data_IF_063802756523
#
_entry.id   IF_063802756523
#
_cell.length_a   1.000
_cell.length_b   1.000
_cell.length_c   1.000
_cell.angle_alpha   90.00
_cell.angle_beta   90.00
_cell.angle_gamma   90.00
#
_symmetry.space_group_name_H-M   'P 1'
#
loop_
_entity.id
_entity.type
_entity.pdbx_description
1 polymer ?
#
# COMPACT_ATOMS: atom_id res chain seq x y z
N UNK A 1 2.96 -13.62 -13.63
CA UNK A 1 3.34 -13.25 -12.26
C UNK A 1 4.54 -14.05 -12.02
N UNK A 2 3.74 -15.38 -11.58
CA UNK A 2 3.91 -16.67 -10.53
C UNK A 2 5.37 -17.08 -11.16
N UNK A 3 6.00 -16.94 -12.75
CA UNK A 3 7.10 -17.46 -12.59
C UNK A 3 8.34 -16.31 -12.63
N UNK A 4 8.01 -15.01 -12.26
CA UNK A 4 9.42 -13.51 -12.03
C UNK A 4 8.96 -14.45 -10.56
N UNK A 5 7.99 -14.08 -9.66
CA UNK A 5 8.02 -14.29 -8.28
C UNK A 5 8.35 -15.92 -7.58
N UNK A 6 8.27 -16.49 -8.69
CA UNK A 6 8.68 -17.78 -7.78
C UNK A 6 10.76 -18.13 -8.08
N UNK A 7 10.83 -17.20 -9.02
CA UNK A 7 12.03 -17.57 -9.30
C UNK A 7 12.96 -16.23 -9.04
N UNK A 8 12.85 -15.18 -8.15
CA UNK A 8 13.28 -13.73 -8.19
C UNK A 8 14.60 -13.65 -7.70
N UNK A 9 14.88 -14.63 -6.41
CA UNK A 9 16.22 -14.71 -6.24
C UNK A 9 17.12 -15.50 -6.98
N UNK A 10 16.81 -16.40 -7.98
CA UNK A 10 17.51 -16.60 -8.97
C UNK A 10 18.10 -15.66 -9.77
N UNK A 11 16.76 -14.88 -10.56
CA UNK A 11 16.78 -13.57 -11.31
C UNK A 11 17.62 -12.67 -10.66
N UNK A 12 17.47 -12.07 -9.54
CA UNK A 12 18.77 -11.16 -8.82
C UNK A 12 19.72 -11.48 -8.64
N UNK A 13 20.59 -12.99 -8.44
CA UNK A 13 21.39 -13.26 -8.21
C UNK A 13 22.49 -12.86 -10.02
N UNK A 14 21.63 -13.76 -10.81
CA UNK A 14 22.39 -14.20 -11.99
C UNK A 14 22.44 -12.41 -13.05
N UNK A 15 21.46 -11.49 -13.06
CA UNK A 15 21.72 -10.27 -12.82
C UNK A 15 23.30 -9.67 -12.50
N UNK A 16 22.94 -9.90 -11.30
CA UNK A 16 23.87 -9.12 -10.67
C UNK A 16 25.74 -10.07 -10.77
N UNK A 17 25.28 -11.13 -10.92
CA UNK A 17 27.01 -11.86 -11.66
C UNK A 17 27.25 -11.38 -13.21
N UNK A 18 25.87 -11.48 -13.87
CA UNK A 18 26.48 -10.31 -15.53
C UNK A 18 26.78 -9.17 -15.14
N UNK A 19 26.57 -8.41 -14.60
CA UNK A 19 26.91 -7.22 -14.43
C UNK A 19 28.78 -6.98 -13.64
N UNK A 20 28.61 -8.13 -12.52
CA UNK A 20 30.24 -7.70 -12.04
C UNK A 20 30.96 -8.60 -13.00
N UNK A 21 30.74 -9.59 -13.88
CA UNK A 21 31.30 -10.20 -15.01
C UNK A 21 31.80 -9.63 -16.04
N UNK A 22 30.56 -8.87 -16.41
CA UNK A 22 31.23 -7.69 -17.61
C UNK A 22 31.81 -7.14 -17.18
N UNK A 23 32.27 -6.51 -15.59
CA UNK A 23 33.02 -5.63 -15.37
C UNK A 23 34.33 -6.28 -14.97
N UNK A 24 34.03 -7.09 -14.16
CA UNK A 24 35.44 -8.00 -14.19
C UNK A 24 36.54 -8.33 -15.51
N UNK A 25 35.75 -8.91 -16.39
CA UNK A 25 36.29 -9.20 -18.10
C UNK A 25 36.47 -7.59 -18.49
N UNK A 26 36.24 -7.23 -18.36
CA UNK A 26 37.08 -5.67 -19.12
C UNK A 26 37.52 -4.79 -18.43
N UNK A 27 37.67 -4.76 -16.76
CA UNK A 27 38.89 -4.69 -15.98
C UNK A 27 40.26 -5.08 -16.08
N UNK A 28 39.76 -6.84 -16.55
CA UNK A 28 40.85 -7.24 -16.77
C UNK A 28 41.62 -7.08 -17.75
N UNK A 29 41.03 -6.74 -19.39
CA UNK A 29 41.49 -6.42 -20.71
C UNK A 29 42.32 -4.87 -20.19
N UNK A 30 41.28 -4.25 -19.82
CA UNK A 30 41.89 -2.89 -19.56
C UNK A 30 43.12 -2.30 -18.82
N UNK A 31 43.13 -3.12 -17.53
CA UNK A 31 44.22 -2.92 -16.46
C UNK A 31 44.03 -1.86 -16.00
N UNK A 32 44.82 -1.73 -14.69
CA UNK A 32 43.85 -0.92 -13.30
C UNK A 32 43.99 0.64 -13.26
N UNK A 33 44.35 1.29 -14.10
CA UNK A 33 44.12 2.81 -14.64
C UNK A 33 43.14 3.16 -15.19
N UNK A 34 43.15 2.27 -16.39
CA UNK A 34 41.84 2.45 -17.32
C UNK A 34 40.36 2.01 -16.48
N UNK A 35 40.44 1.14 -15.57
CA UNK A 35 39.44 0.32 -14.82
C UNK A 35 38.63 1.59 -13.64
N UNK A 36 40.09 2.20 -13.39
CA UNK A 36 39.46 2.79 -12.29
C UNK A 36 38.79 4.26 -12.56
N UNK A 37 39.13 5.09 -14.17
CA UNK A 37 38.99 5.91 -14.43
C UNK A 37 37.38 5.63 -15.09
N UNK A 38 37.12 4.31 -15.05
CA UNK A 38 35.72 3.65 -15.65
C UNK A 38 35.05 3.83 -14.39
N UNK A 39 35.27 3.22 -13.12
CA UNK A 39 34.58 3.64 -12.29
C UNK A 39 34.24 4.52 -11.88
N UNK A 40 35.57 5.76 -11.45
CA UNK A 40 34.60 6.78 -11.68
C UNK A 40 33.47 7.56 -12.35
N UNK A 41 33.60 7.10 -13.73
CA UNK A 41 32.98 7.99 -14.75
C UNK A 41 31.73 6.83 -14.75
N UNK A 42 31.33 5.50 -13.84
CA UNK A 42 30.28 4.79 -13.37
C UNK A 42 29.87 5.69 -12.26
N UNK A 43 30.72 6.24 -11.58
CA UNK A 43 30.17 6.75 -10.12
C UNK A 43 29.42 8.64 -10.13
N UNK A 44 29.89 8.82 -11.45
CA UNK A 44 29.64 9.86 -12.12
C UNK A 44 28.22 10.10 -12.55
N UNK A 45 27.93 8.61 -13.88
CA UNK A 45 26.79 8.09 -14.23
C UNK A 45 25.42 8.50 -13.08
N UNK A 46 25.96 7.54 -12.08
CA UNK A 46 24.52 7.52 -10.90
C UNK A 46 23.90 8.80 -10.03
N UNK A 47 25.70 9.55 -10.18
CA UNK A 47 25.10 10.81 -9.68
C UNK A 47 24.50 12.14 -10.60
N UNK A 48 24.58 11.90 -11.97
CA UNK A 48 23.62 12.14 -12.78
C UNK A 48 22.14 11.83 -12.60
N UNK A 49 22.29 10.38 -12.77
CA UNK A 49 20.86 9.80 -12.40
C UNK A 49 19.61 10.23 -11.56
N UNK A 50 20.63 10.54 -10.09
CA UNK A 50 20.10 10.94 -9.11
C UNK A 50 19.62 12.25 -8.97
N UNK A 51 19.80 13.18 -9.57
CA UNK A 51 20.31 14.75 -9.67
C UNK A 51 19.24 14.95 -10.76
N UNK A 52 19.35 14.19 -12.07
CA UNK A 52 18.27 14.27 -13.37
C UNK A 52 16.59 13.92 -12.74
N UNK A 53 16.70 12.57 -12.16
CA UNK A 53 15.30 11.93 -11.76
C UNK A 53 14.49 12.34 -11.86
N UNK A 54 13.87 13.82 -11.21
CA UNK A 54 13.31 14.58 -11.02
C UNK A 54 12.43 15.14 -12.44
N UNK A 55 13.27 15.80 -12.98
CA UNK A 55 13.20 16.42 -14.37
C UNK A 55 13.13 15.39 -15.18
N UNK A 56 13.68 14.57 -15.67
CA UNK A 56 13.45 13.52 -16.20
C UNK A 56 11.88 12.65 -15.86
N UNK A 57 11.47 12.61 -14.55
CA UNK A 57 10.42 12.22 -13.81
C UNK A 57 8.68 13.07 -14.58
N UNK A 58 9.14 14.17 -14.19
CA UNK A 58 8.29 15.43 -14.32
C UNK A 58 7.89 15.74 -16.14
N UNK A 59 8.81 15.23 -17.08
CA UNK A 59 9.03 15.03 -18.59
C UNK A 59 7.86 14.15 -18.92
N UNK A 60 8.40 12.79 -18.73
CA UNK A 60 7.93 11.57 -18.18
C UNK A 60 5.84 11.76 -18.15
N UNK A 61 5.68 12.56 -16.90
CA UNK A 61 4.35 12.41 -16.50
C UNK A 61 3.66 13.40 -17.45
N UNK A 62 4.03 13.65 -18.10
CA UNK A 62 3.68 15.27 -19.17
C UNK A 62 3.50 14.86 -20.71
N UNK A 63 4.17 13.48 -20.55
CA UNK A 63 3.79 12.94 -22.21
C UNK A 63 2.08 12.34 -22.20
N UNK A 64 2.12 13.62 -23.33
CA UNK A 64 0.39 13.02 -23.66
C UNK A 64 0.31 11.17 -24.43
N UNK A 65 -0.18 10.66 -24.11
CA UNK A 65 -0.74 9.08 -24.46
C UNK A 65 -2.40 9.58 -24.78
N UNK A 66 -2.96 9.26 -25.85
CA UNK A 66 -4.20 9.28 -26.44
C UNK A 66 -4.88 10.80 -25.82
N UNK A 67 -4.08 12.00 -26.10
CA UNK A 67 -4.51 12.83 -25.70
C UNK A 67 -4.55 13.50 -24.07
N UNK A 68 -4.53 12.40 -22.81
CA UNK A 68 -4.16 12.49 -22.11
C UNK A 68 -2.65 12.22 -21.11
N UNK A 69 -2.16 13.07 -20.05
CA UNK A 69 -0.81 12.72 -19.76
C UNK A 69 -0.72 11.00 -19.22
N UNK A 70 0.48 10.98 -19.12
CA UNK A 70 0.96 9.53 -18.81
C UNK A 70 0.05 8.96 -17.26
N UNK A 71 0.58 9.66 -16.55
CA UNK A 71 -0.23 9.34 -15.40
C UNK A 71 -2.09 8.87 -15.41
N UNK A 72 -2.81 10.20 -16.03
CA UNK A 72 -4.07 10.01 -16.49
C UNK A 72 -4.35 9.08 -17.21
N UNK A 73 -3.31 8.22 -17.87
CA UNK A 73 -3.56 7.30 -18.69
C UNK A 73 -3.38 6.04 -18.04
N UNK A 74 -2.68 5.82 -17.70
CA UNK A 74 -2.29 4.78 -16.22
C UNK A 74 -3.54 4.48 -15.37
N UNK A 75 -4.29 5.24 -15.28
CA UNK A 75 -5.28 5.19 -14.15
C UNK A 75 -6.35 4.92 -14.75
N UNK A 76 -6.47 5.42 -16.37
CA UNK A 76 -7.56 4.78 -16.96
C UNK A 76 -7.79 3.88 -17.09
N UNK A 77 -6.63 2.71 -16.99
CA UNK A 77 -6.57 1.49 -17.43
C UNK A 77 -6.84 0.97 -16.32
N UNK A 78 -7.19 1.19 -15.15
CA UNK A 78 -7.36 0.89 -13.70
C UNK A 78 -8.69 -0.13 -13.75
N UNK A 79 -8.90 -0.99 -13.53
CA UNK A 79 -10.34 -1.56 -13.27
C UNK A 79 -11.05 -0.66 -12.86
N UNK A 80 -12.72 -0.95 -12.91
CA UNK A 80 -13.58 0.44 -12.97
C UNK A 80 -13.69 0.32 -11.28
N UNK A 81 -13.19 -0.96 -10.29
CA UNK A 81 -13.62 -0.67 -9.10
C UNK A 81 -12.48 0.25 -8.40
N UNK A 82 -11.24 0.36 -8.89
CA UNK A 82 -10.20 0.95 -8.21
C UNK A 82 -10.13 2.61 -8.40
N UNK A 83 -11.17 2.81 -9.76
CA UNK A 83 -11.66 4.46 -10.74
C UNK A 83 -11.39 5.33 -9.45
N UNK A 84 -12.50 5.05 -8.56
CA UNK A 84 -12.62 6.11 -7.27
C UNK A 84 -11.24 6.13 -6.28
N UNK A 85 -10.55 5.00 -6.41
CA UNK A 85 -9.30 5.06 -5.56
C UNK A 85 -7.89 5.70 -6.84
N UNK A 86 -8.23 6.06 -7.54
CA UNK A 86 -7.05 6.27 -8.33
C UNK A 86 -6.56 7.84 -8.12
N UNK A 87 -7.10 8.65 -7.58
CA UNK A 87 -6.64 9.95 -6.91
C UNK A 87 -5.25 9.20 -5.91
N UNK A 88 -5.76 9.04 -5.35
CA UNK A 88 -4.61 7.98 -3.83
C UNK A 88 -3.90 7.24 -4.07
N UNK A 89 -3.67 6.24 -5.42
CA UNK A 89 -3.00 5.49 -6.09
C UNK A 89 -1.98 6.75 -6.69
N UNK A 90 -2.34 7.29 -7.16
CA UNK A 90 -1.41 8.55 -8.02
C UNK A 90 -0.02 8.66 -7.34
N UNK A 91 0.15 8.70 -5.79
CA UNK A 91 1.50 8.83 -5.40
C UNK A 91 2.24 7.64 -5.65
N UNK A 92 1.81 6.53 -5.57
CA UNK A 92 2.22 5.02 -5.98
C UNK A 92 2.63 5.08 -7.18
N UNK A 93 2.20 5.09 -8.20
CA UNK A 93 2.08 5.25 -9.31
C UNK A 93 3.19 6.10 -9.47
N UNK A 94 3.40 7.32 -8.97
CA UNK A 94 4.20 8.15 -9.56
C UNK A 94 5.72 7.69 -9.07
N UNK A 95 5.96 7.44 -7.50
CA UNK A 95 6.83 6.60 -7.09
C UNK A 95 7.21 5.80 -7.80
N UNK A 96 6.56 4.38 -8.49
CA UNK A 96 6.85 3.39 -9.49
C UNK A 96 7.55 4.26 -10.99
N UNK A 97 6.89 4.99 -11.31
CA UNK A 97 7.34 5.99 -12.65
C UNK A 97 8.96 6.60 -12.37
N UNK A 98 9.16 7.07 -11.43
CA UNK A 98 10.31 7.45 -10.45
C UNK A 98 11.03 6.74 -10.53
N UNK A 99 11.18 5.29 -10.54
CA UNK A 99 11.48 3.95 -9.87
C UNK A 99 12.66 3.80 -11.62
N UNK A 100 11.28 3.67 -12.51
CA UNK A 100 11.73 3.19 -13.65
C UNK A 100 12.48 4.08 -14.32
N UNK A 101 12.05 5.56 -14.15
CA UNK A 101 13.18 6.56 -14.94
C UNK A 101 14.75 6.42 -14.43
N UNK A 102 14.49 6.18 -13.32
CA UNK A 102 15.81 6.66 -12.49
C UNK A 102 16.53 5.10 -12.95
N UNK A 103 16.16 4.10 -12.88
CA UNK A 103 17.28 3.16 -13.67
C UNK A 103 17.25 2.99 -14.92
N UNK A 104 16.28 3.72 -16.03
CA UNK A 104 17.12 3.64 -17.43
C UNK A 104 17.88 5.04 -17.39
N UNK A 105 17.63 6.03 -16.73
CA UNK A 105 18.70 7.41 -16.46
C UNK A 105 20.33 6.44 -16.12
N UNK A 106 20.48 5.42 -15.09
CA UNK A 106 21.67 5.25 -14.49
C UNK A 106 21.80 4.25 -16.31
N UNK A 107 21.10 3.54 -16.67
CA UNK A 107 21.41 2.64 -17.61
C UNK A 107 22.39 3.34 -18.31
N UNK A 108 21.67 4.73 -18.83
CA UNK A 108 21.66 5.61 -20.51
C UNK A 108 23.08 6.49 -20.40
N UNK A 109 22.97 6.95 -18.98
CA UNK A 109 23.64 8.12 -18.42
C UNK A 109 25.29 7.17 -18.24
N UNK A 110 25.15 5.41 -18.04
CA UNK A 110 26.56 4.76 -17.80
C UNK A 110 26.83 4.35 -19.56
N UNK A 111 26.10 4.43 -20.16
CA UNK A 111 26.48 4.07 -21.78
C UNK A 111 27.25 5.87 -22.44
N UNK A 112 26.49 6.61 -21.80
CA UNK A 112 27.09 8.25 -22.12
C UNK A 112 28.32 8.38 -21.67
N UNK A 113 28.77 7.68 -20.31
CA UNK A 113 30.00 7.74 -19.70
C UNK A 113 30.57 6.41 -20.46
N UNK A 114 30.12 5.37 -20.87
CA UNK A 114 30.81 4.79 -21.52
C UNK A 114 32.00 5.54 -23.17
N UNK A 115 30.95 6.21 -23.64
CA UNK A 115 31.39 6.42 -24.91
C UNK A 115 32.58 7.85 -24.77
N UNK A 116 32.48 8.22 -23.68
CA UNK A 116 33.29 9.39 -22.81
C UNK A 116 34.25 8.57 -22.51
N UNK A 117 34.44 7.43 -22.36
CA UNK A 117 35.66 6.90 -21.58
C UNK A 117 36.15 6.10 -23.32
N UNK A 118 35.44 6.01 -24.25
CA UNK A 118 36.07 5.31 -25.45
C UNK A 118 37.26 6.22 -25.81
N UNK A 119 36.18 7.65 -26.22
CA UNK A 119 37.54 8.96 -26.58
C UNK A 119 38.03 9.38 -25.80
N UNK A 120 38.13 9.29 -24.63
CA UNK A 120 39.23 10.08 -23.68
C UNK A 120 40.24 8.79 -22.50
N UNK A 121 39.69 7.24 -22.71
CA UNK A 121 40.71 6.23 -22.32
C UNK A 121 41.44 5.69 -23.08
N UNK A 122 41.49 6.50 -24.07
CA UNK A 122 43.21 6.23 -25.00
C UNK A 122 44.58 7.11 -23.96
N UNK A 123 43.78 8.42 -23.76
CA UNK A 123 44.73 9.31 -22.85
C UNK A 123 45.02 8.71 -21.51
N UNK A 124 44.48 7.91 -20.80
CA UNK A 124 44.71 7.15 -19.71
C UNK A 124 45.89 5.75 -20.32
N UNK A 125 46.87 5.78 -19.48
CA UNK A 125 47.73 4.62 -19.60
C UNK A 125 47.15 3.35 -19.06
N UNK A 126 47.44 2.18 -19.64
CA UNK A 126 47.21 1.05 -18.94
C UNK A 126 47.44 0.72 -17.66
N UNK A 127 48.22 1.12 -16.90
CA UNK A 127 48.51 0.78 -15.56
C UNK A 127 49.33 -0.75 -15.36
N UNK A 128 50.24 -0.51 -14.58
CA UNK A 128 50.32 -1.79 -14.32
C UNK A 128 49.48 -2.85 -13.27
N UNK A 129 49.49 -3.91 -13.96
CA UNK A 129 48.21 -5.01 -12.93
C UNK A 129 46.87 -5.42 -13.23
N UNK A 130 47.22 -6.96 -13.86
CA UNK A 130 45.63 -7.25 -14.54
C UNK A 130 45.30 -7.55 -13.37
N UNK A 131 45.30 -8.19 -12.11
CA UNK A 131 44.39 -8.19 -11.06
C UNK A 131 43.76 -6.70 -10.25
N UNK A 132 44.25 -5.50 -10.32
CA UNK A 132 44.04 -4.90 -9.76
C UNK A 132 42.60 -4.03 -10.71
N UNK A 133 43.16 -4.48 -11.71
CA UNK A 133 41.90 -4.01 -13.32
C UNK A 133 41.00 -4.70 -12.66
N UNK A 134 40.60 -6.01 -12.58
CA UNK A 134 40.03 -6.95 -12.26
C UNK A 134 39.14 -6.73 -11.59
N UNK A 135 39.68 -6.51 -9.92
CA UNK A 135 39.16 -5.67 -8.68
C UNK A 135 38.51 -5.05 -8.88
N UNK A 136 39.13 -3.91 -9.80
CA UNK A 136 38.24 -2.55 -10.01
C UNK A 136 37.23 -2.25 -11.38
N UNK A 137 37.42 -3.28 -12.27
CA UNK A 137 36.43 -3.77 -12.51
C UNK A 137 35.54 -4.33 -12.46
N UNK A 138 34.90 -5.53 -11.24
CA UNK A 138 34.32 -5.95 -10.58
C UNK A 138 33.68 -5.28 -10.08
N UNK A 139 33.90 -4.29 -9.12
CA UNK A 139 33.45 -2.94 -7.93
C UNK A 139 32.69 -2.06 -9.07
N UNK A 140 33.12 -1.26 -10.22
CA UNK A 140 32.53 -0.80 -11.19
C UNK A 140 31.06 -1.67 -11.59
N UNK A 141 31.00 -3.55 -11.78
CA UNK A 141 30.20 -3.88 -12.12
C UNK A 141 28.85 -4.36 -11.02
N UNK A 142 29.64 -4.19 -9.87
CA UNK A 142 29.17 -4.11 -8.23
C UNK A 142 28.31 -2.86 -8.13
N UNK A 143 29.14 -1.17 -8.43
CA UNK A 143 27.98 -0.61 -8.18
C UNK A 143 26.71 -0.09 -9.59
N UNK A 144 27.02 -0.59 -10.71
CA UNK A 144 25.65 -0.15 -11.51
C UNK A 144 24.81 -1.77 -10.86
N UNK A 145 25.23 -2.75 -10.64
CA UNK A 145 24.33 -3.51 -10.08
C UNK A 145 23.49 -3.37 -8.92
N UNK A 146 24.26 -2.51 -8.20
CA UNK A 146 23.75 -2.03 -6.99
C UNK A 146 22.33 -0.83 -7.15
N UNK A 147 23.10 0.00 -8.11
CA UNK A 147 21.56 1.33 -8.15
C UNK A 147 20.93 0.93 -9.85
N UNK A 148 20.72 -0.50 -9.80
CA UNK A 148 19.82 -1.08 -10.92
C UNK A 148 18.91 -2.00 -9.97
N UNK A 149 19.40 -3.02 -9.36
CA UNK A 149 18.59 -4.25 -8.69
C UNK A 149 18.20 -3.77 -7.06
N UNK A 150 18.90 -2.54 -5.92
CA UNK A 150 17.82 -2.06 -5.04
C UNK A 150 16.68 -1.55 -5.76
N UNK A 151 16.61 -0.57 -6.31
CA UNK A 151 15.51 -0.37 -6.48
C UNK A 151 14.18 -0.92 -7.44
N UNK A 152 14.66 -2.17 -7.86
CA UNK A 152 13.69 -3.46 -8.66
C UNK A 152 13.33 -4.03 -7.09
N UNK A 153 14.54 -4.48 -5.90
CA UNK A 153 14.21 -5.09 -4.65
C UNK A 153 13.10 -4.26 -3.92
N UNK A 154 12.98 -3.20 -4.04
CA UNK A 154 12.27 -2.35 -3.29
C UNK A 154 10.92 -2.49 -3.72
N UNK A 155 10.62 -2.31 -5.46
CA UNK A 155 9.37 -2.58 -6.04
C UNK A 155 9.02 -4.12 -5.94
N UNK A 156 10.03 -5.51 -5.51
CA UNK A 156 9.49 -6.67 -5.18
C UNK A 156 8.99 -6.80 -3.94
N UNK A 157 9.75 -5.93 -2.64
CA UNK A 157 9.13 -6.20 -1.46
C UNK A 157 7.56 -5.55 -1.06
N UNK A 158 7.44 -4.75 -2.38
CA UNK A 158 5.89 -4.21 -2.21
C UNK A 158 4.80 -4.86 -3.01
N UNK A 159 5.12 -5.81 -3.80
CA UNK A 159 3.94 -7.36 -4.40
C UNK A 159 3.63 -7.75 -3.09
N UNK A 160 4.48 -7.94 -1.71
CA UNK A 160 3.58 -9.06 -0.75
C UNK A 160 2.08 -7.92 -0.49
N UNK A 161 2.19 -7.06 -0.45
CA UNK A 161 0.80 -5.77 -0.12
C UNK A 161 -0.55 -6.11 -1.29
N UNK A 162 0.12 -7.03 -2.22
CA UNK A 162 -0.79 -7.37 -3.45
C UNK A 162 -1.41 -8.74 -3.24
N UNK A 163 -0.69 -9.54 -2.50
CA UNK A 163 -1.00 -10.53 -2.79
C UNK A 163 -2.34 -11.60 -2.59
N UNK A 164 -3.40 -10.98 -1.62
CA UNK A 164 -4.53 -11.32 -1.39
C UNK A 164 -5.23 -9.97 -1.59
N UNK A 165 -5.22 -9.57 -2.24
CA UNK A 165 -5.98 -8.63 -3.43
C UNK A 165 -6.57 -9.41 -4.66
N UNK A 166 -7.94 -9.38 -4.49
CA UNK A 166 -9.00 -10.33 -5.43
C UNK A 166 -9.69 -9.22 -6.14
N UNK A 167 -10.34 -8.90 -7.67
CA UNK A 167 -11.44 -8.15 -8.04
C UNK A 167 -12.30 -9.37 -9.04
N UNK A 168 -13.17 -9.26 -9.06
CA UNK A 168 -14.27 -10.02 -9.33
C UNK A 168 -13.84 -11.62 -9.22
N UNK A 169 -13.72 -12.15 -7.69
CA UNK A 169 -13.45 -13.17 -7.64
C UNK A 169 -12.18 -14.30 -8.05
N UNK A 170 -11.30 -13.00 -8.76
CA UNK A 170 -9.76 -13.62 -9.37
C UNK A 170 -8.58 -12.55 -8.55
N UNK A 171 -7.73 -13.24 -8.65
CA UNK A 171 -6.35 -12.65 -7.66
C UNK A 171 -5.98 -11.84 -9.01
N UNK A 172 -5.80 -10.15 -8.04
CA UNK A 172 -5.07 -8.88 -9.28
C UNK A 172 -3.86 -9.03 -10.11
N UNK A 173 -2.96 -10.11 -9.16
CA UNK A 173 -1.93 -10.36 -9.39
C UNK A 173 -1.55 -12.00 -8.98
N UNK A 174 -1.16 -12.60 -10.44
CA UNK A 174 -0.97 -14.06 -9.94
C UNK A 174 0.80 -14.44 -9.19
N UNK A 175 1.04 -14.34 -7.62
CA UNK A 175 1.78 -14.18 -6.61
C UNK A 175 2.16 -15.46 -6.33
N UNK A 176 3.32 -15.90 -6.60
CA UNK A 176 4.19 -16.87 -5.96
C UNK A 176 4.64 -16.80 -5.13
N UNK A 177 3.74 -16.55 -3.83
CA UNK A 177 3.84 -16.70 -2.49
C UNK A 177 4.83 -17.40 -2.19
N UNK A 178 4.87 -18.61 -2.26
CA UNK A 178 6.28 -19.46 -1.69
C UNK A 178 7.76 -18.88 -2.04
N UNK A 179 7.70 -18.51 -3.49
CA UNK A 179 8.70 -17.89 -4.30
C UNK A 179 9.07 -16.53 -3.48
N UNK A 180 8.25 -15.78 -3.10
CA UNK A 180 8.18 -14.44 -2.52
C UNK A 180 9.02 -14.61 -1.19
N UNK A 181 7.95 -15.03 -0.69
CA UNK A 181 9.11 -15.45 0.98
C UNK A 181 10.36 -16.59 1.23
N UNK A 182 10.66 -16.98 0.20
CA UNK A 182 12.01 -17.85 -0.19
C UNK A 182 13.22 -16.43 -0.23
N UNK A 183 12.39 -15.57 -1.72
CA UNK A 183 13.36 -14.59 -1.55
C UNK A 183 13.23 -13.29 -0.40
N UNK A 184 12.20 -13.10 0.31
CA UNK A 184 12.59 -12.35 1.44
C UNK A 184 13.38 -12.49 2.44
N UNK A 185 13.27 -13.88 2.62
CA UNK A 185 14.47 -13.96 3.59
C UNK A 185 15.71 -14.20 2.89
N UNK A 186 16.23 -14.48 1.80
CA UNK A 186 17.09 -14.50 1.41
C UNK A 186 18.34 -13.61 1.32
N UNK A 187 19.63 -13.92 1.79
CA UNK A 187 20.83 -12.67 1.29
C UNK A 187 20.78 -11.90 0.33
N UNK A 188 20.38 -12.03 -0.60
CA UNK A 188 19.94 -11.36 -1.93
C UNK A 188 19.15 -9.79 -1.82
N UNK A 189 18.21 -10.36 -0.96
CA UNK A 189 17.03 -9.24 -0.71
C UNK A 189 17.38 -8.48 0.46
N UNK A 190 18.03 -9.09 1.49
CA UNK A 190 18.46 -8.55 2.63
C UNK A 190 19.52 -7.47 2.13
N UNK A 191 20.80 -7.64 1.17
CA UNK A 191 21.45 -6.87 1.07
C UNK A 191 21.24 -5.59 0.32
N UNK A 192 20.58 -6.13 -1.13
CA UNK A 192 19.74 -4.68 -1.62
C UNK A 192 18.72 -4.27 -1.22
N UNK A 193 18.06 -4.54 0.27
CA UNK A 193 17.21 -3.60 1.03
C UNK A 193 17.88 -2.61 1.51
N UNK A 194 19.52 -3.35 2.38
CA UNK A 194 19.58 -2.69 3.06
C UNK A 194 20.94 -1.02 1.87
N UNK A 195 20.94 -1.56 0.68
CA UNK A 195 21.65 -0.89 0.15
C UNK A 195 20.71 0.47 -0.64
N UNK A 196 19.27 0.25 -0.83
CA UNK A 196 17.90 1.13 -0.99
C UNK A 196 17.61 1.92 0.16
N UNK A 197 18.02 1.41 1.44
CA UNK A 197 17.90 2.28 2.83
C UNK A 197 19.33 3.28 2.78
N UNK A 198 20.25 2.84 2.40
CA UNK A 198 21.56 4.12 2.45
C UNK A 198 21.52 5.02 1.18
N UNK A 199 21.39 4.31 -0.35
CA UNK A 199 21.31 4.98 -1.10
C UNK A 199 20.64 5.49 -2.07
N UNK A 200 19.08 4.95 -2.12
CA UNK A 200 18.19 5.44 -3.12
C UNK A 200 17.39 5.82 -1.80
N UNK A 201 17.03 6.37 -1.10
CA UNK A 201 15.63 7.12 -0.09
C UNK A 201 15.36 8.27 -1.25
N UNK A 202 15.83 8.91 -1.57
CA UNK A 202 15.31 9.91 -2.74
C UNK A 202 14.80 9.38 -4.12
N UNK A 203 14.87 8.13 -4.19
CA UNK A 203 14.08 7.28 -5.43
C UNK A 203 12.95 6.76 -5.16
N UNK A 204 12.92 6.31 -3.93
CA UNK A 204 11.84 5.57 -3.38
C UNK A 204 10.59 6.59 -2.66
N UNK A 205 11.26 7.97 -2.52
CA UNK A 205 10.23 8.76 -1.92
C UNK A 205 9.99 9.74 -2.91
N UNK A 206 8.82 10.58 -2.79
CA UNK A 206 8.36 11.73 -3.84
C UNK A 206 7.40 12.70 -2.27
N UNK A 207 7.50 14.25 -2.44
CA UNK A 207 6.72 14.95 -1.60
C UNK A 207 5.58 15.40 -2.40
N UNK A 208 4.65 15.17 -1.20
CA UNK A 208 3.34 15.88 -1.85
C UNK A 208 2.88 17.33 -1.66
N UNK A 209 1.62 17.78 -2.20
CA UNK A 209 1.73 19.46 -2.12
C UNK A 209 1.88 20.10 -1.17
N UNK A 210 1.32 19.21 0.30
CA UNK A 210 1.78 19.81 1.35
C UNK A 210 3.13 19.65 2.09
N UNK A 211 4.10 18.99 1.02
CA UNK A 211 5.78 18.99 1.56
C UNK A 211 5.96 17.49 2.11
N UNK A 212 5.17 16.81 2.61
CA UNK A 212 5.13 15.49 3.50
C UNK A 212 5.59 14.35 2.70
N UNK A 213 6.69 13.65 2.72
CA UNK A 213 7.52 13.06 2.29
C UNK A 213 6.21 11.45 2.28
N UNK A 214 6.04 10.81 1.11
CA UNK A 214 5.50 9.65 0.50
C UNK A 214 6.56 8.69 0.57
N UNK A 215 6.64 7.04 1.02
CA UNK A 215 7.15 5.97 0.74
C UNK A 215 6.97 5.21 -0.34
N UNK A 216 7.52 4.91 -0.95
CA UNK A 216 7.35 3.89 -2.12
C UNK A 216 6.59 2.18 -1.02
N UNK A 217 7.28 2.41 0.26
CA UNK A 217 6.81 0.81 1.22
C UNK A 217 5.30 1.45 1.88
N UNK A 218 5.19 2.31 2.63
CA UNK A 218 4.13 3.23 2.84
C UNK A 218 2.80 3.45 2.37
N UNK A 219 2.89 3.79 0.92
CA UNK A 219 1.68 4.01 -0.16
C UNK A 219 1.62 2.69 -1.06
N UNK A 220 2.64 1.66 -0.99
CA UNK A 220 2.11 0.58 -1.07
C UNK A 220 1.62 -0.29 -0.30
N UNK A 221 1.42 -0.38 0.79
CA UNK A 221 0.58 -0.95 1.92
C UNK A 221 -0.41 -0.31 1.79
N UNK A 222 -0.88 1.12 2.08
CA UNK A 222 -1.65 1.72 1.72
C UNK A 222 -3.00 0.99 0.97
N UNK A 223 -2.33 0.88 -0.28
CA UNK A 223 -3.00 0.18 -1.51
C UNK A 223 -3.52 -0.95 -1.39
N UNK A 224 -2.26 -1.51 -0.95
CA UNK A 224 -2.86 -3.09 -0.60
C UNK A 224 -4.20 -3.01 0.08
N UNK A 225 -4.12 -2.74 1.82
CA UNK A 225 -5.04 -2.15 2.72
C UNK A 225 -5.88 -2.30 1.58
N UNK A 226 -6.16 -1.10 1.22
CA UNK A 226 -7.41 -0.19 0.35
C UNK A 226 -7.99 -0.99 -0.26
N UNK A 227 -7.32 -1.47 -1.38
CA UNK A 227 -8.11 -2.77 -2.26
C UNK A 227 -8.32 -4.08 -1.46
N UNK A 228 -7.47 -4.57 -0.50
CA UNK A 228 -8.27 -5.74 0.00
C UNK A 228 -9.90 -5.33 0.50
N UNK A 229 -9.92 -4.22 0.74
CA UNK A 229 -11.31 -3.15 1.76
C UNK A 229 -12.16 -3.29 0.59
N UNK A 230 -11.90 -3.11 -0.40
CA UNK A 230 -12.84 -2.32 -1.67
C UNK A 230 -12.94 -3.79 -2.33
N UNK A 231 -12.11 -5.02 -2.43
CA UNK A 231 -12.56 -6.38 -2.81
C UNK A 231 -13.59 -6.91 -1.98
N UNK A 232 -13.68 -6.64 -0.27
CA UNK A 232 -14.93 -7.27 0.34
C UNK A 232 -15.94 -6.49 0.32
N UNK A 233 -16.07 -5.20 0.08
CA UNK A 233 -16.87 -4.14 0.18
C UNK A 233 -17.80 -4.34 -1.11
N UNK A 234 -17.19 -4.47 -2.29
CA UNK A 234 -18.08 -4.99 -3.69
C UNK A 234 -18.69 -5.88 -3.46
N UNK A 235 -18.56 -7.14 -2.89
CA UNK A 235 -18.93 -8.57 -2.36
C UNK A 235 -20.71 -8.14 -1.58
N UNK A 236 -20.35 -6.69 -0.96
CA UNK A 236 -21.71 -6.36 -0.23
C UNK A 236 -22.60 -5.66 -1.00
N UNK A 237 -22.16 -5.20 -2.30
CA UNK A 237 -22.76 -4.11 -3.09
C UNK A 237 -23.65 -5.17 -4.12
N UNK A 238 -23.75 -6.46 -4.04
CA UNK A 238 -24.33 -6.92 -5.12
C UNK A 238 -25.98 -7.96 -4.34
N UNK A 239 -25.71 -7.39 -2.85
CA UNK A 239 -26.85 -7.98 -2.10
C UNK A 239 -27.54 -7.17 -1.26
N UNK A 240 -28.70 -6.65 -1.56
CA UNK A 240 -29.40 -5.62 -0.77
C UNK A 240 -29.99 -6.39 0.54
N UNK A 241 -29.68 -6.79 0.80
CA UNK A 241 -30.06 -8.12 2.24
C UNK A 241 -29.03 -8.18 3.16
N UNK A 242 -29.20 -8.05 3.93
CA UNK A 242 -28.28 -8.74 5.11
C UNK A 242 -28.14 -10.01 5.54
N UNK A 243 -27.53 -10.91 5.13
CA UNK A 243 -27.38 -12.17 5.44
C UNK A 243 -26.41 -12.75 5.76
N UNK A 244 -25.95 -13.97 6.15
CA UNK A 244 -24.91 -14.51 6.83
C UNK A 244 -23.47 -13.87 6.14
N UNK A 245 -23.48 -14.24 4.98
CA UNK A 245 -22.19 -14.44 4.08
C UNK A 245 -21.80 -12.61 4.04
N UNK A 246 -23.23 -11.90 3.85
CA UNK A 246 -22.75 -10.01 4.08
C UNK A 246 -21.78 -9.94 5.44
N UNK A 247 -22.59 -10.59 6.37
CA UNK A 247 -21.77 -10.33 8.00
C UNK A 247 -20.56 -10.63 8.14
N UNK A 248 -20.25 -11.87 7.39
CA UNK A 248 -19.08 -12.37 7.61
C UNK A 248 -17.86 -11.91 6.30
N UNK A 249 -18.58 -10.88 5.39
CA UNK A 249 -17.56 -9.83 4.57
C UNK A 249 -17.32 -8.76 5.15
N UNK A 250 -18.47 -8.23 5.79
CA UNK A 250 -17.90 -6.77 6.70
C UNK A 250 -17.35 -6.89 7.90
N UNK A 251 -17.70 -8.24 8.80
CA UNK A 251 -16.05 -8.29 9.65
C UNK A 251 -14.62 -8.89 8.80
N UNK A 252 -14.51 -9.26 7.68
CA UNK A 252 -13.49 -9.69 6.96
C UNK A 252 -13.19 -8.25 6.58
N UNK A 253 -13.81 -7.21 5.93
CA UNK A 253 -13.38 -5.79 5.62
C UNK A 253 -12.94 -5.06 6.97
N UNK A 254 -13.88 -5.21 7.89
CA UNK A 254 -13.51 -4.72 9.35
C UNK A 254 -11.95 -5.32 9.93
N UNK A 255 -11.88 -6.63 9.35
CA UNK A 255 -10.38 -7.48 10.22
C UNK A 255 -9.51 -6.90 9.02
N UNK A 256 -9.39 -6.56 7.54
CA UNK A 256 -8.46 -5.79 6.98
C UNK A 256 -8.11 -5.02 7.53
N UNK A 257 -8.67 -3.86 8.50
CA UNK A 257 -8.42 -2.74 8.78
C UNK A 257 -7.65 -2.54 9.59
N UNK A 258 -7.55 -4.35 10.11
CA UNK A 258 -6.74 -4.28 11.91
C UNK A 258 -4.93 -4.44 11.19
N UNK A 259 -4.94 -4.22 10.26
CA UNK A 259 -3.24 -3.71 9.61
C UNK A 259 -3.06 -2.65 10.35
N UNK A 260 -3.73 -1.86 9.73
CA UNK A 260 -3.42 -0.53 10.23
C UNK A 260 -3.02 -0.05 12.13
N UNK A 261 -3.33 -0.95 12.64
CA UNK A 261 -2.92 -1.07 14.07
C UNK A 261 -1.39 -0.76 14.86
N UNK A 262 -0.44 -1.22 13.21
CA UNK A 262 1.11 -1.45 13.57
C UNK A 262 1.73 -0.52 12.41
N UNK A 263 0.89 0.21 11.73
CA UNK A 263 0.74 0.76 10.40
C UNK A 263 1.59 1.61 10.68
N UNK A 264 2.26 3.47 9.86
CA UNK A 264 3.27 4.19 9.66
C UNK A 264 2.18 5.72 10.11
N UNK A 265 2.26 6.56 9.93
CA UNK A 265 0.96 7.44 10.07
C UNK A 265 1.13 7.80 8.52
N UNK A 266 1.68 7.88 7.91
CA UNK A 266 1.20 7.96 6.11
C UNK A 266 0.37 6.75 5.83
N UNK A 267 0.28 5.36 5.82
CA UNK A 267 -0.28 4.27 5.69
C UNK A 267 -1.72 5.07 6.16
N UNK A 268 -1.80 5.46 7.70
CA UNK A 268 -2.81 5.72 8.15
C UNK A 268 -3.69 6.86 7.54
N UNK A 269 -3.26 7.61 7.48
CA UNK A 269 -3.23 8.80 6.45
C UNK A 269 -4.41 8.56 5.05
N UNK A 270 -3.52 7.84 4.49
CA UNK A 270 -3.87 7.75 3.24
C UNK A 270 -4.92 6.52 3.07
N UNK A 271 -5.14 5.26 3.92
CA UNK A 271 -6.17 4.88 4.08
C UNK A 271 -7.29 5.22 4.53
N UNK A 272 -7.32 6.22 5.19
CA UNK A 272 -8.38 7.07 6.39
C UNK A 272 -9.21 8.06 4.62
N UNK A 273 -8.04 8.60 4.42
CA UNK A 273 -8.23 9.51 2.77
C UNK A 273 -8.87 8.93 1.72
N UNK A 274 -8.73 7.52 1.38
CA UNK A 274 -9.67 6.48 0.39
C UNK A 274 -10.71 6.48 1.49
N UNK A 275 -11.09 5.57 2.51
CA UNK A 275 -12.28 5.79 3.00
C UNK A 275 -13.23 7.21 3.24
N UNK A 276 -12.53 8.17 3.33
CA UNK A 276 -13.61 9.45 3.15
C UNK A 276 -13.86 9.52 2.02
N UNK A 277 -13.12 9.54 1.54
CA UNK A 277 -13.59 9.67 -0.80
C UNK A 277 -13.95 8.83 -0.90
N UNK A 278 -14.24 7.99 -0.84
CA UNK A 278 -15.49 6.72 -1.06
C UNK A 278 -16.78 7.11 -0.41
N UNK A 279 -16.59 7.52 0.91
CA UNK A 279 -17.69 7.50 1.60
C UNK A 279 -18.36 9.01 0.93
N UNK A 280 -17.65 10.09 0.84
CA UNK A 280 -18.07 11.26 -0.20
C UNK A 280 -18.28 10.85 -1.15
N UNK A 281 -17.79 10.11 -2.51
CA UNK A 281 -18.48 9.37 -3.42
C UNK A 281 -20.08 8.94 -3.37
N UNK A 282 -19.97 7.97 -2.27
CA UNK A 282 -21.40 7.90 -1.95
C UNK A 282 -22.28 8.86 -1.48
N UNK A 283 -22.51 10.19 -1.55
CA UNK A 283 -22.69 11.32 -0.95
C UNK A 283 -23.06 11.07 0.73
N UNK A 284 -21.84 10.40 1.25
CA UNK A 284 -22.07 10.32 2.77
C UNK A 284 -21.81 11.46 3.55
N UNK A 285 -21.58 12.00 4.67
CA UNK A 285 -20.69 12.67 5.84
C UNK A 285 -19.91 11.56 6.11
N UNK A 286 -19.11 12.32 6.51
CA UNK A 286 -17.61 11.83 6.44
C UNK A 286 -16.89 12.56 8.35
N UNK A 287 -17.53 13.26 8.83
CA UNK A 287 -17.10 13.55 9.95
C UNK A 287 -17.02 13.15 10.79
N UNK A 288 -17.55 11.92 11.31
CA UNK A 288 -17.31 10.78 12.45
C UNK A 288 -16.09 10.23 11.69
N UNK A 289 -15.75 9.92 10.30
CA UNK A 289 -14.71 8.67 10.22
C UNK A 289 -13.43 9.41 10.28
N UNK A 290 -13.13 10.76 9.62
CA UNK A 290 -12.30 11.63 9.97
C UNK A 290 -12.01 12.26 11.18
N UNK A 291 -12.72 11.76 12.34
CA UNK A 291 -12.13 11.67 13.76
C UNK A 291 -11.88 10.37 14.20
N UNK A 292 -11.90 8.99 13.44
CA UNK A 292 -11.61 7.47 14.43
C UNK A 292 -10.19 7.78 13.89
N UNK A 293 -9.27 7.13 15.33
CA UNK A 293 -8.09 6.84 15.27
C UNK A 293 -8.11 5.49 15.04
N UNK A 294 -7.63 5.04 13.62
CA UNK A 294 -7.44 3.93 13.12
C UNK A 294 -6.27 2.47 13.88
N UNK A 295 -5.25 4.05 14.76
CA UNK A 295 -4.23 3.25 15.18
C UNK A 295 -5.14 2.30 16.73
N UNK A 296 -5.69 2.25 17.37
CA UNK A 296 -6.09 2.05 18.23
C UNK A 296 -7.49 1.77 18.66
N UNK A 297 -8.39 1.46 17.53
CA UNK A 297 -9.04 0.38 17.15
C UNK A 297 -8.97 -1.12 17.40
N UNK A 298 -9.90 -1.29 18.27
CA UNK A 298 -10.05 -2.47 18.43
C UNK A 298 -10.80 -3.62 17.44
N UNK A 299 -10.20 -3.78 16.32
CA UNK A 299 -10.70 -4.34 15.44
C UNK A 299 -11.61 -5.86 15.35
N UNK A 300 -11.23 -6.40 16.58
CA UNK A 300 -12.03 -7.89 16.92
C UNK A 300 -13.17 -7.51 17.71
N UNK A 301 -12.86 -6.78 18.32
CA UNK A 301 -13.92 -5.99 19.14
C UNK A 301 -15.13 -5.77 18.27
N UNK A 302 -14.53 -4.81 17.09
CA UNK A 302 -15.87 -3.98 16.72
C UNK A 302 -16.65 -5.88 15.46
N UNK A 303 -15.49 -6.09 14.92
CA UNK A 303 -15.98 -7.62 13.73
C UNK A 303 -17.03 -8.17 15.04
N UNK A 304 -16.72 -8.46 15.91
CA UNK A 304 -17.91 -9.66 17.06
C UNK A 304 -19.09 -8.71 17.52
N UNK A 305 -19.15 -7.25 17.67
CA UNK A 305 -19.87 -6.36 17.74
C UNK A 305 -21.29 -6.36 16.42
N UNK A 306 -20.68 -6.58 15.37
CA UNK A 306 -21.07 -6.72 13.62
C UNK A 306 -21.91 -7.83 13.87
N UNK A 307 -21.51 -9.12 14.44
CA UNK A 307 -22.04 -10.71 14.53
C UNK A 307 -23.32 -10.47 15.66
N UNK A 308 -23.42 -9.59 16.52
CA UNK A 308 -24.61 -9.87 17.45
C UNK A 308 -25.04 -8.80 17.24
N UNK A 309 -24.97 -7.85 16.69
CA UNK A 309 -26.12 -6.48 16.24
C UNK A 309 -27.12 -7.47 14.87
N UNK A 310 -26.12 -8.48 13.81
CA UNK A 310 -26.80 -9.03 13.04
C UNK A 310 -27.54 -10.01 13.54
N UNK A 311 -27.21 -10.96 14.84
CA UNK A 311 -27.96 -12.20 15.69
C UNK A 311 -29.05 -11.35 16.26
N UNK A 312 -29.41 -9.82 16.64
CA UNK A 312 -30.37 -9.39 17.32
C UNK A 312 -31.11 -9.10 15.89
N UNK A 313 -30.65 -7.95 15.14
CA UNK A 313 -31.58 -7.96 14.05
C UNK A 313 -32.60 -9.25 13.80
N UNK A 314 -32.17 -10.66 13.12
CA UNK A 314 -32.63 -11.88 13.40
C UNK A 314 -33.73 -11.99 13.69
N UNK A 315 -33.41 -12.30 15.39
CA UNK A 315 -34.27 -12.31 16.26
C UNK A 315 -34.08 -11.48 17.73
N UNK A 316 -34.61 -10.58 17.94
CA UNK A 316 -34.78 -9.71 18.91
C UNK A 316 -34.48 -10.25 20.27
N UNK A 317 -34.88 -11.97 20.44
CA UNK A 317 -34.84 -12.61 21.74
C UNK A 317 -33.50 -13.36 22.13
N UNK A 318 -32.62 -13.38 20.85
CA UNK A 318 -31.27 -13.48 21.51
C UNK A 318 -30.57 -13.21 22.23
N UNK A 319 -30.94 -11.60 22.71
CA UNK A 319 -30.79 -11.38 23.99
C UNK A 319 -31.80 -11.19 24.53
N UNK A 320 -31.88 -12.24 26.14
CA UNK A 320 -32.83 -12.47 27.18
C UNK A 320 -32.91 -12.01 27.96
N UNK A 321 -31.97 -11.27 28.43
CA UNK A 321 -31.54 -10.70 29.67
C UNK A 321 -31.46 -9.39 29.63
N UNK A 322 -32.10 -8.63 30.54
CA UNK A 322 -31.36 -6.88 30.25
C UNK A 322 -30.23 -6.73 30.49
N UNK A 323 -29.32 -7.38 31.08
CA UNK A 323 -28.02 -7.34 31.61
C UNK A 323 -26.96 -7.64 30.03
N UNK A 324 -27.68 -8.18 28.95
CA UNK A 324 -27.05 -9.02 28.04
C UNK A 324 -27.68 -7.52 26.67
N UNK A 325 -28.59 -7.15 26.56
CA UNK A 325 -28.96 -5.42 25.58
C UNK A 325 -28.01 -4.76 26.36
N UNK A 326 -27.88 -4.15 27.72
CA UNK A 326 -27.23 -3.13 28.28
C UNK A 326 -25.96 -3.34 27.86
N UNK A 327 -24.98 -4.20 27.64
CA UNK A 327 -23.76 -4.89 27.26
C UNK A 327 -23.65 -4.41 25.98
N UNK A 328 -24.91 -4.66 24.99
CA UNK A 328 -24.55 -4.69 23.95
C UNK A 328 -24.41 -3.06 23.39
N UNK A 329 -25.62 -2.22 23.83
CA UNK A 329 -25.86 -0.79 23.87
C UNK A 329 -24.44 -0.20 24.27
N UNK A 330 -24.38 -0.84 25.53
CA UNK A 330 -22.78 -0.11 25.82
C UNK A 330 -21.57 -0.63 24.92
N UNK A 331 -21.31 -1.45 24.02
CA UNK A 331 -20.70 -1.71 23.41
C UNK A 331 -20.44 -1.28 22.22
N UNK A 332 -21.75 -0.78 21.84
CA UNK A 332 -22.33 0.13 20.73
C UNK A 332 -21.56 1.63 20.65
N UNK A 333 -22.44 1.90 21.96
CA UNK A 333 -22.36 3.50 22.24
C UNK A 333 -20.01 3.57 22.46
N UNK A 334 -19.43 2.52 23.11
CA UNK A 334 -18.15 2.66 22.48
C UNK A 334 -17.42 2.46 21.84
N UNK A 335 -18.18 1.60 20.81
CA UNK A 335 -17.45 1.40 19.15
C UNK A 335 -16.64 2.74 18.96
N UNK A 336 -15.38 2.22 18.35
CA UNK A 336 -14.47 3.68 17.72
C UNK A 336 -14.83 3.48 15.78
N UNK A 337 -15.30 2.90 15.55
CA UNK A 337 -15.32 2.49 14.30
C UNK A 337 -16.60 2.07 13.98
N UNK A 338 -17.31 1.00 14.12
CA UNK A 338 -19.47 0.87 13.82
C UNK A 338 -20.15 1.86 13.91
N UNK A 339 -19.64 2.20 15.11
CA UNK A 339 -21.09 2.78 15.13
C UNK A 339 -20.83 4.67 14.91
N UNK A 340 -19.75 5.35 14.72
CA UNK A 340 -19.49 6.34 13.98
C UNK A 340 -19.53 6.42 12.96
N UNK A 341 -19.25 5.24 11.82
CA UNK A 341 -19.50 5.17 10.63
C UNK A 341 -20.88 4.65 10.59
N UNK A 342 -21.53 3.69 11.09
CA UNK A 342 -23.44 3.94 10.85
C UNK A 342 -23.48 4.91 10.98
N UNK A 343 -23.73 5.94 11.99
CA UNK A 343 -24.45 6.96 11.92
C UNK A 343 -24.21 7.84 10.72
N UNK A 344 -22.73 8.48 10.30
CA UNK A 344 -22.52 8.67 9.16
C UNK A 344 -22.89 8.36 7.95
N UNK A 345 -23.38 6.67 7.57
CA UNK A 345 -24.63 6.35 7.09
C UNK A 345 -25.54 6.28 7.22
N UNK A 346 -26.19 6.97 7.98
CA UNK A 346 -27.75 7.10 8.47
C UNK A 346 -28.41 5.59 8.42
N UNK A 347 -27.58 4.57 9.13
CA UNK A 347 -27.99 3.49 9.41
C UNK A 347 -29.15 3.41 10.50
N UNK A 348 -29.92 2.28 10.14
CA UNK A 348 -31.02 2.15 11.35
C UNK A 348 -31.32 0.08 11.44
N UNK A 349 -31.58 0.09 12.54
CA UNK A 349 -32.30 -1.37 12.57
C UNK A 349 -33.83 -1.43 12.37
N UNK A 350 -34.28 -1.89 11.96
CA UNK A 350 -35.79 -2.18 11.86
C UNK A 350 -36.46 -2.87 13.04
N UNK A 351 -37.05 -2.54 14.08
CA UNK A 351 -37.20 -3.15 15.12
C UNK A 351 -39.35 -2.82 15.12
N UNK A 352 -39.67 -3.14 14.14
CA UNK A 352 -41.24 -2.93 13.75
C UNK A 352 -42.02 -3.91 14.06
N UNK A 353 -41.40 -5.42 13.97
CA UNK A 353 -42.59 -6.56 13.86
C UNK A 353 -42.56 -6.32 15.95
N UNK A 354 -43.51 -7.08 16.40
CA UNK A 354 -44.30 -7.56 17.84
C UNK A 354 -42.43 -7.86 18.97
N UNK A 355 -42.03 -8.63 18.49
CA UNK A 355 -40.70 -8.73 19.59
C UNK A 355 -39.73 -7.67 19.10
N UNK A 356 -39.34 -6.78 18.46
CA UNK A 356 -38.67 -5.57 17.89
C UNK A 356 -39.25 -4.53 18.95
N UNK A 357 -40.78 -4.59 18.84
CA UNK A 357 -41.30 -3.53 19.68
C UNK A 357 -40.83 -3.69 21.51
N UNK A 358 -40.99 -5.19 21.91
CA UNK A 358 -40.26 -5.49 23.07
C UNK A 358 -38.71 -5.23 23.66
N UNK A 359 -38.19 -5.16 22.38
CA UNK A 359 -37.02 -4.97 22.43
C UNK A 359 -36.54 -3.51 22.64
N UNK A 360 -36.79 -2.73 21.61
CA UNK A 360 -37.55 -1.09 21.73
C UNK A 360 -37.22 -0.40 23.17
N UNK A 361 -38.28 -1.02 24.18
CA UNK A 361 -38.38 -0.85 25.33
C UNK A 361 -37.13 -1.09 26.74
N UNK A 362 -36.48 -2.21 25.83
CA UNK A 362 -35.26 -2.76 26.86
C UNK A 362 -34.27 -2.04 26.27
N UNK A 363 -33.92 -1.54 24.92
CA UNK A 363 -33.02 -0.95 24.76
C UNK A 363 -33.41 0.28 24.97
N UNK A 364 -34.35 1.31 25.30
CA UNK A 364 -34.53 2.53 25.66
C UNK A 364 -34.07 2.47 27.35
N UNK A 365 -34.16 0.76 28.26
CA UNK A 365 -34.34 1.34 29.67
C UNK A 365 -32.30 0.87 29.65
N UNK A 366 -31.93 0.45 28.72
CA UNK A 366 -30.67 0.14 28.85
C UNK A 366 -29.73 2.04 28.26
N UNK A 367 -30.49 2.66 27.52
CA UNK A 367 -29.95 3.92 27.42
C UNK A 367 -30.06 5.28 28.00
N UNK A 368 -31.42 4.67 28.74
CA UNK A 368 -31.71 5.99 29.97
C UNK A 368 -30.81 5.49 30.96
N UNK A 369 -30.49 4.20 31.15
CA UNK A 369 -29.36 3.48 32.38
C UNK A 369 -28.24 4.32 33.01
N UNK A 370 -28.37 5.33 34.15
CA UNK A 370 -27.36 6.17 34.78
C UNK A 370 -25.77 5.53 34.54
N UNK A 371 -25.78 4.70 35.17
CA UNK A 371 -24.32 3.48 34.80
C UNK A 371 -23.59 3.78 33.61
N UNK A 372 -24.21 4.12 32.43
CA UNK A 372 -23.89 4.12 31.08
C UNK A 372 -23.38 5.51 30.79
N UNK A 373 -23.41 6.32 31.62
CA UNK A 373 -22.93 7.59 31.66
C UNK A 373 -22.69 8.02 30.31
N UNK A 374 -23.97 7.64 29.13
CA UNK A 374 -23.86 8.40 28.11
C UNK A 374 -24.44 10.11 28.01
N UNK A 375 -23.82 10.64 27.00
CA UNK A 375 -24.10 12.01 26.69
C UNK A 375 -25.46 11.90 26.12
N UNK A 376 -26.00 13.39 25.97
CA UNK A 376 -27.46 13.36 25.57
C UNK A 376 -27.03 13.61 23.94
N UNK A 377 -26.40 13.50 23.51
CA UNK A 377 -26.01 13.29 21.99
C UNK A 377 -25.98 11.93 21.75
N UNK A 378 -25.08 11.21 22.09
CA UNK A 378 -25.04 9.67 22.28
C UNK A 378 -26.13 8.79 22.57
N UNK A 379 -27.25 8.82 23.40
CA UNK A 379 -28.23 8.56 23.30
C UNK A 379 -29.16 9.20 22.40
N UNK A 380 -29.23 10.29 21.46
CA UNK A 380 -29.76 10.66 20.67
C UNK A 380 -29.50 10.10 19.36
N UNK A 381 -28.43 9.53 19.01
CA UNK A 381 -28.01 8.88 17.99
C UNK A 381 -27.99 7.26 18.34
N UNK A 382 -27.80 6.98 19.33
CA UNK A 382 -28.48 5.65 19.87
C UNK A 382 -29.62 5.31 19.71
N UNK A 383 -31.05 6.19 20.21
CA UNK A 383 -32.57 6.13 19.74
C UNK A 383 -32.45 6.01 18.06
N UNK A 384 -32.05 7.01 17.52
CA UNK A 384 -31.92 7.37 15.62
C UNK A 384 -31.50 6.10 15.15
N UNK A 385 -30.62 5.33 15.79
CA UNK A 385 -29.75 4.27 15.48
C UNK A 385 -30.92 2.67 15.34
N UNK A 386 -31.46 2.67 16.39
CA UNK A 386 -32.49 1.53 17.03
C UNK A 386 -34.17 1.76 16.22
N UNK A 387 -33.94 3.28 15.86
CA UNK A 387 -35.23 3.91 15.45
C UNK A 387 -36.29 3.82 16.46
N UNK A 388 -35.75 4.54 17.33
CA UNK A 388 -36.93 4.52 19.22
C UNK A 388 -36.82 6.24 17.95
N UNK A 389 -38.12 6.67 18.07
CA UNK A 389 -38.63 7.84 17.90
C UNK A 389 -38.52 8.69 19.63
N UNK A 390 -37.83 9.76 19.46
CA UNK A 390 -37.98 10.80 20.56
C UNK A 390 -39.26 11.49 20.57
#
# INVERSE_FOLDING_TARGET
MAFITGNLTLIMIVVSFVFIGIGLLTGLKRGAAKAMFRLILSAVSVILALVFKDVVLNAVLKINIQGKPLIDFLMSMMPPELADAAEQLKPLITIIAGIVAFIVLVLVSNLLTYIVFLIFGGFVGKGKGKIAGMITGALCGTLIAIFVLSPVNSLALCLSNFKDVEANGKKVLDIDEKGLEKYYSSPTCKFYSECSKVFLIKVTTIKDDNGKTLTLEGQSEAAGISAKLGSDLSKLSGSGELNDETVETIKGAIGSLGALKGASDEVVDTVKGLISSAAKGMGLETTNIDGIDFKNVDYEKEADLVGKLYDFSKDANVFTEQSEIDSAVKNLADSELLFPVANDMGVTIDLSSAEGLVAKGKIEAAIEKPDNNFTDEQKAQLRKFFGITV
#
